data_IF_826262738570
#
_entry.id   IF_826262738570
#
_cell.length_a   1.000
_cell.length_b   1.000
_cell.length_c   1.000
_cell.angle_alpha   90.00
_cell.angle_beta   90.00
_cell.angle_gamma   90.00
#
_symmetry.space_group_name_H-M   'P 1'
#
loop_
_entity.id
_entity.type
_entity.pdbx_description
1 polymer ?
#
# COMPACT_ATOMS: atom_id res chain seq x y z
N UNK A 1 -1.99 -0.57 -24.40
CA UNK A 1 -1.12 0.69 -25.00
C UNK A 1 -0.80 1.54 -24.17
N UNK A 2 -1.61 1.84 -23.15
CA UNK A 2 -1.28 2.75 -21.97
C UNK A 2 -0.64 1.62 -20.69
N UNK A 3 -1.54 1.05 -20.43
CA UNK A 3 -1.70 0.02 -19.47
C UNK A 3 0.41 -0.94 -19.27
N UNK A 4 0.44 -1.14 -20.46
CA UNK A 4 1.30 -1.72 -20.85
C UNK A 4 2.59 -1.03 -21.13
N UNK A 5 2.70 0.38 -20.91
CA UNK A 5 3.94 0.79 -20.91
C UNK A 5 3.90 1.16 -19.17
N UNK A 6 2.81 1.21 -18.24
CA UNK A 6 2.78 1.42 -16.90
C UNK A 6 3.62 0.17 -16.48
N UNK A 7 3.28 -0.89 -17.19
CA UNK A 7 3.54 -2.25 -16.98
C UNK A 7 5.40 -2.15 -16.75
N UNK A 8 6.02 -1.68 -18.08
CA UNK A 8 7.43 -1.85 -18.65
C UNK A 8 7.95 -1.02 -17.44
N UNK A 9 7.25 0.26 -17.02
CA UNK A 9 8.12 1.63 -16.32
C UNK A 9 7.96 1.30 -14.79
N UNK A 10 7.08 0.72 -14.46
CA UNK A 10 7.32 -0.40 -13.32
C UNK A 10 8.04 -1.58 -13.38
N UNK A 11 8.04 -2.43 -13.71
CA UNK A 11 8.87 -3.24 -14.18
C UNK A 11 10.91 -2.56 -14.32
N UNK A 12 10.73 -1.85 -14.84
CA UNK A 12 12.19 -0.86 -14.81
C UNK A 12 12.52 -0.10 -13.84
N UNK A 13 11.56 0.48 -12.73
CA UNK A 13 11.74 1.00 -11.53
C UNK A 13 12.10 -0.04 -10.36
N UNK A 14 11.25 -1.51 -10.44
CA UNK A 14 12.00 -2.38 -9.80
C UNK A 14 13.65 -3.14 -10.22
N UNK A 15 13.76 -3.01 -11.07
CA UNK A 15 15.19 -3.55 -11.84
C UNK A 15 16.14 -2.53 -10.78
N UNK A 16 15.69 -1.24 -11.45
CA UNK A 16 16.94 -0.16 -10.78
C UNK A 16 17.19 -0.30 -9.14
N UNK A 17 15.49 -0.39 -8.62
CA UNK A 17 15.76 -0.80 -6.83
C UNK A 17 16.42 -2.50 -6.43
N UNK A 18 16.29 -3.44 -7.22
CA UNK A 18 17.45 -4.37 -7.15
C UNK A 18 18.58 -3.81 -8.00
N UNK A 19 19.33 -3.26 -8.58
CA UNK A 19 20.56 -3.41 -8.82
C UNK A 19 20.94 -2.42 -7.40
N UNK A 20 20.39 -1.12 -7.43
CA UNK A 20 21.07 -0.46 -5.78
C UNK A 20 20.98 -1.40 -4.36
N UNK A 21 20.42 -2.89 -4.44
CA UNK A 21 20.71 -3.63 -2.87
C UNK A 21 21.96 -4.52 -3.60
N UNK A 22 22.43 -4.70 -4.90
CA UNK A 22 22.99 -5.34 -5.45
C UNK A 22 24.46 -4.72 -5.41
N UNK A 23 25.09 -3.21 -5.53
CA UNK A 23 26.21 -2.61 -5.69
C UNK A 23 26.58 -2.27 -4.31
N UNK A 24 27.86 -2.60 -3.67
CA UNK A 24 28.39 -2.53 -2.82
C UNK A 24 28.76 -0.75 -2.30
N UNK A 25 28.04 0.03 -3.28
CA UNK A 25 28.02 1.39 -3.13
C UNK A 25 27.07 2.63 -2.42
N UNK A 26 26.16 1.61 -2.32
CA UNK A 26 24.86 2.44 -2.22
C UNK A 26 24.43 2.33 -0.73
N UNK A 27 24.97 2.19 0.36
CA UNK A 27 24.77 1.45 1.67
C UNK A 27 23.66 3.02 2.05
N UNK A 28 24.04 4.08 2.22
CA UNK A 28 23.07 4.76 2.18
C UNK A 28 21.24 5.17 1.75
N UNK A 29 21.76 4.50 0.77
CA UNK A 29 20.29 4.49 -0.50
C UNK A 29 19.70 3.01 0.11
N UNK A 30 20.46 2.14 0.43
CA UNK A 30 19.85 0.91 0.87
C UNK A 30 19.39 0.50 2.38
N UNK A 31 20.11 1.49 2.92
CA UNK A 31 19.39 2.06 4.52
C UNK A 31 17.83 2.59 4.70
N UNK A 32 17.83 3.81 3.70
CA UNK A 32 16.83 4.11 3.32
C UNK A 32 15.79 3.49 2.72
N UNK A 33 15.78 2.48 1.94
CA UNK A 33 15.13 1.77 1.53
C UNK A 33 14.61 0.55 2.45
N UNK A 34 15.67 0.37 3.24
CA UNK A 34 14.83 -0.49 4.51
C UNK A 34 14.18 0.34 5.47
N UNK A 35 14.09 1.40 5.87
CA UNK A 35 13.65 2.58 6.51
C UNK A 35 12.29 2.01 6.02
N UNK A 36 12.18 2.73 4.81
CA UNK A 36 10.69 3.11 4.14
C UNK A 36 10.11 1.96 3.97
N UNK A 37 10.59 0.42 3.60
CA UNK A 37 9.49 -0.75 4.18
C UNK A 37 9.23 -0.87 5.29
N UNK A 38 10.39 -0.63 6.47
CA UNK A 38 9.58 -0.48 7.52
C UNK A 38 8.27 0.61 8.13
N UNK A 39 8.37 1.29 7.34
CA UNK A 39 7.49 2.38 7.50
C UNK A 39 6.14 1.88 7.37
N UNK A 40 6.16 1.49 5.95
CA UNK A 40 4.96 0.95 5.26
C UNK A 40 4.22 -0.51 5.74
N UNK A 41 5.60 -1.59 6.30
CA UNK A 41 5.21 -2.41 7.24
C UNK A 41 4.25 -1.91 8.77
N UNK A 42 4.69 -1.12 9.55
CA UNK A 42 4.07 -0.39 10.07
C UNK A 42 3.04 0.42 10.02
N UNK A 43 2.36 0.87 9.35
CA UNK A 43 1.46 1.40 8.49
C UNK A 43 0.56 0.24 8.16
N UNK A 44 0.53 -0.64 7.43
CA UNK A 44 0.00 -1.60 7.27
C UNK A 44 -0.57 -2.21 8.92
N UNK A 45 0.14 -2.29 9.30
CA UNK A 45 0.00 -2.89 10.55
C UNK A 45 -1.33 -1.80 11.67
N UNK A 46 -0.94 -0.57 11.36
CA UNK A 46 -1.42 0.48 11.90
C UNK A 46 -2.71 0.66 11.42
N UNK A 47 -3.09 0.16 9.68
CA UNK A 47 -4.33 0.25 9.41
C UNK A 47 -5.42 -1.38 9.84
N UNK A 48 -4.84 -2.43 9.77
CA UNK A 48 -5.43 -3.44 10.52
C UNK A 48 -6.10 -3.75 12.03
N UNK A 49 -4.68 -3.08 12.39
CA UNK A 49 -5.75 -2.77 14.39
C UNK A 49 -6.52 -1.99 14.36
N UNK A 50 -6.65 -0.62 13.18
CA UNK A 50 -7.62 -0.02 13.40
C UNK A 50 -8.66 0.12 12.93
N UNK A 51 -8.55 -1.81 11.75
CA UNK A 51 -9.63 -2.48 11.11
C UNK A 51 -10.76 -2.89 12.68
N UNK A 52 -9.89 -3.39 12.93
CA UNK A 52 -9.90 -4.78 13.90
C UNK A 52 -10.85 -4.06 15.27
N UNK A 53 -10.24 -2.48 15.40
CA UNK A 53 -11.13 -1.87 16.83
C UNK A 53 -11.91 -1.33 16.26
N UNK A 54 -12.21 -0.94 14.84
CA UNK A 54 -13.40 -0.72 14.52
C UNK A 54 -14.96 -1.70 14.25
N UNK A 55 -13.63 -3.02 13.54
CA UNK A 55 -15.21 -3.85 14.07
C UNK A 55 -15.15 -4.40 14.86
N UNK A 56 -14.76 -4.33 16.14
CA UNK A 56 -15.02 -4.35 17.54
C UNK A 56 -16.21 -3.32 18.02
N UNK A 57 -15.71 -2.51 18.01
CA UNK A 57 -16.72 -1.45 18.67
C UNK A 57 -18.11 -0.96 18.01
N UNK A 58 -18.27 -1.40 16.47
CA UNK A 58 -19.47 -0.77 15.67
C UNK A 58 -19.74 -1.89 14.68
N UNK A 59 -19.27 -3.34 14.93
CA UNK A 59 -19.67 -4.31 13.93
C UNK A 59 -19.26 -3.79 12.47
N UNK A 60 -19.99 -4.23 11.82
CA UNK A 60 -20.21 -4.00 10.40
C UNK A 60 -21.47 -2.43 9.87
N UNK A 61 -21.42 -1.93 10.78
CA UNK A 61 -22.25 -0.71 10.83
C UNK A 61 -21.79 0.25 10.00
N UNK A 62 -22.07 1.12 8.84
CA UNK A 62 -21.88 2.35 8.04
C UNK A 62 -21.04 3.28 9.25
N UNK A 63 -20.10 3.53 8.56
CA UNK A 63 -19.46 4.55 9.32
C UNK A 63 -20.15 5.86 9.20
N UNK A 64 -19.62 7.14 10.54
CA UNK A 64 -20.51 8.22 10.55
C UNK A 64 -20.22 9.16 9.40
N UNK A 65 -18.72 8.96 8.61
CA UNK A 65 -18.28 10.19 7.40
C UNK A 65 -19.27 9.55 6.14
N UNK A 66 -20.24 8.31 5.88
CA UNK A 66 -20.56 7.60 5.17
C UNK A 66 -22.16 8.60 4.60
N UNK A 67 -22.65 9.31 5.06
CA UNK A 67 -23.31 10.61 5.27
C UNK A 67 -22.90 11.96 4.51
N UNK A 68 -21.49 11.98 4.85
CA UNK A 68 -20.79 13.22 3.89
C UNK A 68 -20.36 12.74 2.38
N UNK A 69 -19.89 11.65 2.59
CA UNK A 69 -19.77 11.07 0.98
C UNK A 69 -20.80 10.95 0.04
N UNK A 70 -21.87 10.27 0.87
CA UNK A 70 -23.09 10.32 0.05
C UNK A 70 -23.76 11.78 -0.68
N UNK A 71 -23.38 13.08 0.48
CA UNK A 71 -23.91 14.30 0.00
C UNK A 71 -22.73 14.97 -1.12
N UNK A 72 -21.38 14.63 -1.10
CA UNK A 72 -20.50 15.23 -1.74
C UNK A 72 -19.94 14.80 -2.72
N UNK A 73 -20.28 13.15 -3.09
CA UNK A 73 -19.51 12.27 -3.89
C UNK A 73 -20.97 12.35 -5.40
N UNK A 74 -21.90 12.21 -4.62
CA UNK A 74 -23.44 11.80 -4.99
C UNK A 74 -22.98 10.63 -6.03
N UNK A 75 -22.73 9.54 -5.21
CA UNK A 75 -22.22 8.16 -5.35
C UNK A 75 -23.05 7.54 -4.81
N UNK A 76 -23.83 6.15 -5.23
CA UNK A 76 -24.70 5.64 -4.88
C UNK A 76 -23.28 4.57 -4.79
N UNK A 77 -22.39 4.24 -4.88
CA UNK A 77 -21.09 3.42 -4.39
C UNK A 77 -20.99 3.17 -2.84
N UNK A 78 -22.09 3.48 -2.17
CA UNK A 78 -22.37 3.00 -0.57
C UNK A 78 -22.03 1.88 0.21
N UNK A 79 -21.22 1.16 -0.55
CA UNK A 79 -21.00 -0.54 -0.09
C UNK A 79 -19.32 -0.50 0.14
N UNK A 80 -19.01 0.55 0.38
CA UNK A 80 -17.57 0.68 0.75
C UNK A 80 -17.27 1.74 1.77
N UNK A 81 -17.99 1.39 3.43
CA UNK A 81 -17.79 2.51 4.24
C UNK A 81 -17.63 1.66 5.89
N UNK A 82 -17.15 2.01 7.13
CA UNK A 82 -16.74 1.26 7.64
C UNK A 82 -15.34 0.23 7.07
N UNK A 83 -16.05 -0.86 8.40
CA UNK A 83 -14.88 -2.22 7.96
C UNK A 83 -14.58 -2.04 6.60
N UNK A 84 -15.90 -2.49 5.65
CA UNK A 84 -15.84 -2.64 4.15
C UNK A 84 -14.55 -2.04 3.48
N UNK A 85 -14.43 -0.50 3.99
CA UNK A 85 -13.88 0.34 3.33
C UNK A 85 -12.33 0.18 3.58
N UNK A 86 -12.52 0.02 5.15
CA UNK A 86 -10.64 -0.24 5.79
C UNK A 86 -10.49 -1.39 5.15
N UNK A 87 -10.84 -2.49 4.81
CA UNK A 87 -10.50 -3.86 4.35
C UNK A 87 -10.25 -3.24 2.65
N UNK A 88 -10.32 -2.49 2.15
CA UNK A 88 -10.03 -2.10 1.10
C UNK A 88 -8.32 -1.57 0.74
N UNK A 89 -8.29 -0.69 2.19
CA UNK A 89 -7.05 0.49 1.84
C UNK A 89 -5.69 -0.81 2.47
N UNK A 90 -6.13 -1.78 2.92
CA UNK A 90 -4.95 -2.96 3.20
C UNK A 90 -4.52 -3.52 2.18
N UNK A 91 -4.97 -3.20 0.67
CA UNK A 91 -4.13 -3.70 -0.31
C UNK A 91 -2.92 -2.86 -0.81
N UNK A 92 -3.60 -1.26 -0.31
CA UNK A 92 -2.67 -0.41 -0.69
C UNK A 92 -0.93 -0.60 -0.30
N UNK A 93 0.05 -0.15 -1.04
CA UNK A 93 1.44 -0.26 -0.68
C UNK A 93 1.63 1.90 -0.35
N UNK A 94 2.76 1.85 -0.08
CA UNK A 94 3.37 3.32 -0.16
C UNK A 94 4.47 3.51 -0.94
N UNK A 95 4.99 2.46 -1.32
CA UNK A 95 6.55 1.85 -2.03
C UNK A 95 6.75 0.52 -2.93
N UNK A 96 5.74 0.12 -3.90
CA UNK A 96 5.11 -1.23 -4.13
C UNK A 96 6.16 -1.59 -4.65
N UNK A 97 7.52 -0.82 -5.66
CA UNK A 97 8.57 -1.44 -6.24
C UNK A 97 9.32 -1.68 -5.16
N UNK A 98 9.90 -1.17 -4.17
CA UNK A 98 10.62 -1.72 -3.16
C UNK A 98 10.54 -3.18 -2.37
N UNK A 99 8.83 -3.35 -2.58
CA UNK A 99 8.00 -5.00 -2.08
C UNK A 99 8.08 -6.08 -2.72
N UNK A 100 8.63 -5.44 -4.54
CA UNK A 100 8.33 -6.15 -5.91
C UNK A 100 9.96 -6.54 -5.66
N UNK A 101 10.78 -5.53 -5.78
CA UNK A 101 12.00 -6.22 -5.54
C UNK A 101 12.28 -7.23 -4.99
N UNK A 102 12.45 -7.05 -3.48
CA UNK A 102 12.59 -8.84 -2.74
C UNK A 102 12.38 -9.47 -3.14
N UNK A 103 11.66 -9.83 -4.09
CA UNK A 103 11.24 -11.20 -4.62
C UNK A 103 12.37 -11.75 -5.88
N UNK A 104 13.08 -10.37 -6.33
CA UNK A 104 13.96 -10.31 -7.46
C UNK A 104 15.46 -10.54 -6.95
N UNK A 105 15.94 -9.97 -5.61
CA UNK A 105 16.28 -10.31 -4.91
C UNK A 105 17.32 -11.10 -4.33
N UNK A 106 16.55 -12.29 -3.66
CA UNK A 106 16.92 -13.93 -3.47
C UNK A 106 17.42 -14.72 -4.12
N UNK A 107 17.34 -14.79 -5.76
CA UNK A 107 17.42 -15.34 -6.63
C UNK A 107 18.82 -15.06 -7.17
N UNK A 108 19.71 -13.89 -6.57
CA UNK A 108 20.96 -13.37 -6.94
C UNK A 108 21.82 -13.87 -5.98
#
# INVERSE_FOLDING_TARGET
>A
EAKERERIAFEKEVDAVVAVYSESGYSAVVDLAEALLEYDKYFWLWRNHHMGMVERIIGRKHGTGAEVVKETMNSYSFQSSGVSYLKTTLKRRFFPALWAARTKISEA
#
